data_IF_233442262732
#
_entry.id   IF_233442262732
#
_cell.length_a   1.000
_cell.length_b   1.000
_cell.length_c   1.000
_cell.angle_alpha   90.00
_cell.angle_beta   90.00
_cell.angle_gamma   90.00
#
_symmetry.space_group_name_H-M   'P 1'
#
loop_
_entity.id
_entity.type
_entity.pdbx_description
1 polymer ?
#
# COMPACT_ATOMS: atom_id res chain seq x y z
N UNK A 1 -5.77 -4.68 -6.85
CA UNK A 1 -4.22 -3.67 -6.10
C UNK A 1 -5.10 -2.25 -5.87
N UNK A 2 -4.72 -1.90 -5.05
CA UNK A 2 -4.97 -0.73 -4.55
C UNK A 2 -4.01 0.38 -4.57
N UNK A 3 -4.44 1.18 -5.10
CA UNK A 3 -3.34 2.56 -5.43
C UNK A 3 -3.85 3.96 -5.00
N UNK A 4 -3.08 4.74 -4.73
CA UNK A 4 -3.47 6.04 -4.08
C UNK A 4 -3.64 7.20 -5.03
N UNK A 5 -3.19 6.55 -6.32
CA UNK A 5 -3.00 7.61 -7.40
C UNK A 5 -2.85 6.43 -8.92
N UNK A 6 -4.08 7.09 -9.53
CA UNK A 6 -4.45 6.74 -10.84
C UNK A 6 -2.54 6.63 -11.51
N UNK A 7 -2.46 4.64 -11.64
CA UNK A 7 -1.66 4.61 -12.81
C UNK A 7 -1.67 4.36 -13.94
N UNK A 8 -1.09 3.88 -15.08
CA UNK A 8 -1.10 3.64 -15.88
C UNK A 8 -1.45 2.08 -16.20
N UNK A 9 -2.56 1.41 -16.90
CA UNK A 9 -3.34 0.40 -17.04
C UNK A 9 -2.34 -1.00 -17.26
N UNK A 10 -1.59 -0.12 -17.85
CA UNK A 10 -0.06 -0.59 -18.48
C UNK A 10 0.76 -1.46 -17.47
N UNK A 11 0.93 -0.59 -16.26
CA UNK A 11 1.81 -0.53 -15.59
C UNK A 11 1.38 -0.04 -13.85
N UNK A 12 0.11 -0.79 -13.59
CA UNK A 12 -0.61 -0.61 -12.45
C UNK A 12 0.64 -0.51 -11.07
N UNK A 13 1.27 0.70 -10.86
CA UNK A 13 1.91 0.58 -9.13
C UNK A 13 1.10 0.46 -7.77
N UNK A 14 1.39 -0.09 -7.07
CA UNK A 14 0.77 0.31 -5.81
C UNK A 14 1.29 1.26 -4.84
N UNK A 15 0.53 2.27 -4.24
CA UNK A 15 1.17 2.97 -3.67
C UNK A 15 2.28 3.07 -2.20
N UNK A 16 3.10 3.59 -2.16
CA UNK A 16 3.85 3.12 -0.83
C UNK A 16 3.00 2.92 0.24
N UNK A 17 1.93 3.48 0.64
CA UNK A 17 1.35 3.25 2.22
C UNK A 17 0.92 1.78 2.20
N UNK A 18 0.42 1.83 1.00
CA UNK A 18 -0.26 0.14 1.06
C UNK A 18 0.81 -0.67 1.01
N UNK A 19 1.87 -0.64 0.60
CA UNK A 19 3.22 -1.82 0.42
C UNK A 19 3.91 -1.67 2.08
N UNK A 20 3.56 -0.46 2.22
CA UNK A 20 4.38 -0.46 3.86
C UNK A 20 3.05 -0.60 5.37
N UNK A 21 1.90 -0.98 4.61
CA UNK A 21 1.03 -1.34 5.70
C UNK A 21 0.42 -2.87 5.74
N UNK A 22 0.37 -3.68 4.42
CA UNK A 22 -0.60 -4.49 3.90
C UNK A 22 0.80 -5.33 3.03
N UNK A 23 1.81 -4.98 2.61
CA UNK A 23 2.84 -5.50 1.67
C UNK A 23 3.54 -6.70 2.26
N UNK A 24 3.73 -6.97 3.75
CA UNK A 24 4.26 -8.04 3.83
C UNK A 24 2.98 -9.25 4.45
N UNK A 25 2.06 -9.32 4.16
CA UNK A 25 1.04 -9.91 3.72
C UNK A 25 0.91 -10.78 2.33
N UNK A 26 0.99 -9.72 1.42
CA UNK A 26 0.87 -10.01 0.10
C UNK A 26 1.92 -11.11 -0.71
N UNK A 27 1.31 -12.15 -0.55
CA UNK A 27 2.41 -13.55 -1.19
C UNK A 27 3.39 -12.66 -2.27
N UNK A 28 3.28 -11.81 -3.28
CA UNK A 28 3.52 -11.27 -4.36
C UNK A 28 5.30 -11.13 -3.89
N UNK A 29 4.57 -9.97 -3.06
CA UNK A 29 5.65 -8.97 -2.50
C UNK A 29 6.60 -9.76 -1.38
N UNK A 30 6.34 -10.73 -0.56
CA UNK A 30 7.04 -11.55 -0.18
C UNK A 30 8.10 -12.42 -1.01
N UNK A 31 7.49 -13.17 -2.22
CA UNK A 31 8.35 -13.23 -3.25
C UNK A 31 9.35 -12.38 -4.19
N UNK A 32 9.09 -11.06 -3.62
CA UNK A 32 9.76 -9.93 -4.49
C UNK A 32 10.99 -9.83 -3.55
N UNK A 33 10.86 -9.60 -2.36
CA UNK A 33 11.68 -9.34 -1.23
C UNK A 33 12.89 -10.68 -1.43
N UNK A 34 12.34 -12.36 -1.42
CA UNK A 34 13.19 -12.79 -1.39
C UNK A 34 14.12 -13.08 -2.72
N UNK A 35 13.43 -12.74 -3.63
CA UNK A 35 13.90 -12.80 -4.77
C UNK A 35 15.26 -11.59 -5.07
N UNK A 36 15.10 -10.53 -4.01
CA UNK A 36 16.00 -9.97 -4.10
C UNK A 36 15.33 -8.18 -5.22
N UNK A 37 14.46 -8.37 -5.30
CA UNK A 37 13.77 -7.56 -6.61
C UNK A 37 12.77 -6.55 -5.12
N UNK A 38 12.94 -6.16 -4.12
CA UNK A 38 12.34 -5.43 -3.55
C UNK A 38 13.05 -5.78 -2.23
N UNK A 39 13.57 -4.21 -1.80
CA UNK A 39 14.39 -3.77 -0.20
C UNK A 39 13.08 -4.15 0.65
N UNK A 40 13.46 -5.10 1.12
CA UNK A 40 12.91 -5.24 2.71
C UNK A 40 12.22 -3.81 3.73
N UNK A 41 13.15 -3.13 3.42
CA UNK A 41 13.10 -1.63 4.30
C UNK A 41 12.19 -0.70 3.31
N UNK A 42 11.58 -1.63 2.26
CA UNK A 42 10.56 -0.65 1.70
C UNK A 42 9.08 -1.10 2.13
N UNK A 43 9.20 -2.05 2.96
CA UNK A 43 7.68 -2.58 4.09
C UNK A 43 7.61 -1.70 5.32
N UNK A 44 8.65 -1.04 5.62
CA UNK A 44 8.48 -0.27 6.57
C UNK A 44 8.21 1.43 6.19
N UNK A 45 7.68 2.17 7.22
CA UNK A 45 7.56 3.71 6.77
C UNK A 45 8.99 4.52 7.44
N UNK A 46 9.48 5.06 6.44
CA UNK A 46 10.25 6.19 6.82
C UNK A 46 9.97 7.16 7.68
N UNK A 47 10.53 7.58 9.16
CA UNK A 47 10.67 8.53 9.77
C UNK A 47 10.60 9.71 8.46
N UNK A 48 9.38 10.40 9.28
CA UNK A 48 8.65 11.59 9.30
C UNK A 48 7.50 12.04 8.14
N UNK A 49 7.54 10.06 7.85
CA UNK A 49 5.66 9.86 6.60
C UNK A 49 4.75 10.40 7.88
N UNK A 50 3.59 10.59 7.35
CA UNK A 50 2.12 10.71 7.85
C UNK A 50 2.07 9.70 8.74
N UNK A 51 0.68 9.65 9.61
CA UNK A 51 -0.20 8.90 9.95
C UNK A 51 -1.01 8.08 8.99
N UNK A 52 -0.70 6.48 8.70
CA UNK A 52 -1.14 5.79 7.76
C UNK A 52 -2.53 4.95 8.55
N UNK A 53 -3.83 4.66 7.83
CA UNK A 53 -4.06 3.59 8.12
C UNK A 53 -4.02 2.44 8.37
N UNK A 54 -4.45 1.46 9.35
CA UNK A 54 -3.49 0.55 10.01
C UNK A 54 -4.44 -0.86 8.70
N UNK A 55 -5.24 -0.43 8.14
CA UNK A 55 -6.35 -1.27 6.95
C UNK A 55 -7.00 -0.46 5.72
N UNK A 56 -6.95 -1.40 4.86
CA UNK A 56 -7.77 -0.94 3.86
C UNK A 56 -9.38 -0.60 4.44
N UNK A 57 -9.70 -1.35 4.95
CA UNK A 57 -11.35 -1.42 5.89
C UNK A 57 -11.41 0.04 7.27
N UNK A 58 -10.27 0.78 7.42
CA UNK A 58 -10.21 1.55 8.06
C UNK A 58 -9.92 2.85 7.37
N UNK A 59 -9.06 3.13 6.41
CA UNK A 59 -9.02 3.72 5.49
C UNK A 59 -10.42 3.67 4.84
N UNK A 60 -11.09 3.01 4.70
CA UNK A 60 -12.60 3.31 3.94
C UNK A 60 -13.55 3.55 4.73
N UNK A 61 -13.70 3.44 5.54
CA UNK A 61 -14.31 4.10 7.20
C UNK A 61 -14.49 5.04 7.25
N UNK A 62 -13.06 5.39 7.48
CA UNK A 62 -12.38 7.10 7.26
C UNK A 62 -13.29 8.14 6.58
N UNK A 63 -13.18 7.89 5.18
CA UNK A 63 -12.90 8.20 3.85
C UNK A 63 -14.39 7.97 3.14
N UNK A 64 -15.01 7.23 3.26
CA UNK A 64 -16.00 6.63 2.32
C UNK A 64 -17.32 6.65 2.80
N UNK A 65 -17.26 7.26 4.33
CA UNK A 65 -18.81 8.00 4.78
C UNK A 65 -19.23 9.22 4.15
N UNK A 66 -18.16 9.93 3.30
CA UNK A 66 -18.46 11.17 2.52
C UNK A 66 -19.09 10.86 1.39
N UNK A 67 -19.13 9.43 0.82
CA UNK A 67 -19.23 9.07 -0.44
C UNK A 67 -20.72 8.75 -0.66
N UNK A 68 -21.76 9.48 -0.07
CA UNK A 68 -23.32 9.23 0.12
C UNK A 68 -23.55 9.89 -1.23
N UNK A 69 -24.93 9.39 -2.03
CA UNK A 69 -25.19 9.81 -2.83
C UNK A 69 -25.81 11.02 -3.08
#
# INVERSE_FOLDING_TARGET
MFACHRTPPEAPSACAGWLAVEGAGHVGVRLAVVGDRLDPAALTRAPGWPDLYESFDEMFRANGDDLHP
#
